data_IF_008458652134
#
_entry.id   IF_008458652134
#
_cell.length_a   1.000
_cell.length_b   1.000
_cell.length_c   1.000
_cell.angle_alpha   90.00
_cell.angle_beta   90.00
_cell.angle_gamma   90.00
#
_symmetry.space_group_name_H-M   'P 1'
#
loop_
_entity.id
_entity.type
_entity.pdbx_description
1 polymer ?
#
# COMPACT_ATOMS: atom_id res chain seq x y z
N UNK A 1 15.52 -4.89 -47.90
CA UNK A 1 16.41 -3.66 -47.25
C UNK A 1 14.88 -2.55 -46.91
N UNK A 2 14.94 -2.51 -45.31
CA UNK A 2 13.38 -1.78 -45.16
C UNK A 2 13.87 -0.41 -45.15
N UNK A 3 13.91 0.44 -45.96
CA UNK A 3 14.19 2.00 -46.55
C UNK A 3 13.78 2.69 -44.53
N UNK A 4 14.92 3.99 -44.51
CA UNK A 4 15.17 4.28 -43.31
C UNK A 4 13.64 5.13 -43.01
N UNK A 5 12.65 4.80 -41.78
CA UNK A 5 11.45 5.40 -41.43
C UNK A 5 12.05 6.99 -40.93
N UNK A 6 12.25 8.34 -41.61
CA UNK A 6 12.30 9.01 -41.44
C UNK A 6 11.32 9.95 -40.34
N UNK A 7 11.74 9.91 -38.63
CA UNK A 7 10.75 10.37 -38.20
C UNK A 7 10.13 11.53 -37.77
N UNK A 8 9.39 12.69 -37.90
CA UNK A 8 9.23 13.73 -37.77
C UNK A 8 8.63 14.54 -36.54
N UNK A 9 9.31 14.94 -35.49
CA UNK A 9 9.18 15.69 -33.89
C UNK A 9 8.75 16.90 -33.98
N UNK A 10 7.50 17.12 -33.71
CA UNK A 10 6.78 18.38 -33.22
C UNK A 10 6.80 18.06 -31.69
N UNK A 11 7.16 19.57 -31.39
CA UNK A 11 6.66 19.61 -30.00
C UNK A 11 5.23 20.28 -29.92
N UNK A 12 4.43 20.40 -29.22
CA UNK A 12 3.47 21.16 -28.88
C UNK A 12 3.28 21.88 -27.21
N UNK A 13 3.41 22.91 -26.84
CA UNK A 13 3.56 23.27 -25.54
C UNK A 13 2.23 23.70 -25.37
N UNK A 14 1.37 23.22 -24.32
CA UNK A 14 0.24 23.77 -23.78
C UNK A 14 0.91 24.33 -22.48
N UNK A 15 0.01 25.37 -21.91
CA UNK A 15 0.25 26.12 -20.67
C UNK A 15 0.28 25.14 -19.17
N UNK A 16 -0.28 24.21 -18.79
CA UNK A 16 0.24 22.71 -18.11
C UNK A 16 1.01 21.97 -18.81
N UNK A 17 1.30 21.10 -19.78
CA UNK A 17 2.33 20.37 -19.97
C UNK A 17 2.78 20.19 -21.59
N UNK A 18 4.16 19.75 -21.82
CA UNK A 18 4.37 19.75 -23.09
C UNK A 18 3.98 18.25 -23.66
N UNK A 19 3.69 18.16 -24.72
CA UNK A 19 3.39 17.09 -25.91
C UNK A 19 4.78 17.33 -27.00
N UNK A 20 4.94 15.51 -26.92
CA UNK A 20 5.72 15.52 -28.11
C UNK A 20 4.99 14.42 -29.11
N UNK A 21 4.80 14.84 -30.38
CA UNK A 21 4.04 14.43 -31.35
C UNK A 21 5.11 13.58 -32.69
N UNK A 22 5.49 12.17 -32.23
CA UNK A 22 6.67 11.57 -33.25
C UNK A 22 5.31 11.60 -34.35
N UNK A 23 5.40 11.76 -35.69
CA UNK A 23 4.29 11.39 -36.60
C UNK A 23 6.04 10.56 -37.72
N UNK A 24 5.40 9.00 -37.52
CA UNK A 24 6.26 7.88 -37.89
C UNK A 24 5.45 7.49 -39.05
N UNK A 25 6.20 8.28 -40.26
CA UNK A 25 5.36 7.60 -41.62
C UNK A 25 5.10 6.24 -41.94
N UNK A 26 4.01 5.92 -42.11
CA UNK A 26 3.73 4.44 -42.16
C UNK A 26 4.43 3.75 -43.26
N UNK A 27 4.90 2.24 -43.31
CA UNK A 27 5.80 2.05 -44.23
C UNK A 27 5.27 2.05 -45.22
N UNK A 28 5.76 2.13 -46.78
CA UNK A 28 5.29 2.09 -48.11
C UNK A 28 4.78 0.90 -48.28
N UNK A 29 3.46 0.65 -48.96
CA UNK A 29 2.40 -0.37 -49.07
C UNK A 29 1.64 -0.56 -48.13
N UNK A 30 1.62 -0.14 -46.81
CA UNK A 30 0.90 -0.33 -45.84
C UNK A 30 -0.21 0.68 -45.43
N UNK A 31 -0.09 1.51 -46.34
CA UNK A 31 -1.36 2.41 -46.66
C UNK A 31 -2.77 2.34 -46.65
N UNK A 32 -2.90 1.09 -47.59
CA UNK A 32 -4.10 0.38 -47.72
C UNK A 32 -4.75 -0.60 -46.74
N UNK A 33 -3.89 -0.89 -45.93
CA UNK A 33 -4.53 -1.52 -44.27
C UNK A 33 -4.89 -0.08 -43.12
N UNK A 34 -4.57 0.77 -43.18
CA UNK A 34 -5.03 2.01 -41.93
C UNK A 34 -6.25 2.32 -43.16
N UNK A 35 -6.64 2.64 -44.32
CA UNK A 35 -7.71 3.06 -44.77
C UNK A 35 -8.88 1.84 -44.85
N UNK A 36 -8.82 0.52 -44.34
CA UNK A 36 -10.00 -0.14 -44.53
C UNK A 36 -10.66 -0.78 -43.40
N UNK A 37 -11.71 -0.47 -43.05
CA UNK A 37 -12.45 -1.02 -42.24
C UNK A 37 -11.95 -1.88 -41.28
N UNK A 38 -12.39 -1.82 -39.79
CA UNK A 38 -11.19 -2.33 -38.88
C UNK A 38 -11.58 -4.25 -38.84
N UNK A 39 -12.84 -4.55 -39.53
CA UNK A 39 -13.21 -5.79 -40.10
C UNK A 39 -11.85 -6.85 -40.69
N UNK A 40 -11.44 -5.86 -42.04
CA UNK A 40 -10.49 -6.77 -42.73
C UNK A 40 -8.96 -6.25 -42.68
N UNK A 41 -8.81 -5.34 -41.29
CA UNK A 41 -7.74 -4.76 -41.13
C UNK A 41 -6.96 -5.45 -40.07
N UNK A 42 -7.46 -6.38 -39.13
CA UNK A 42 -6.99 -7.39 -38.07
C UNK A 42 -6.65 -8.35 -38.41
N UNK A 43 -5.34 -8.57 -38.33
CA UNK A 43 -4.58 -9.79 -38.60
C UNK A 43 -4.80 -11.11 -38.02
N UNK A 44 -5.14 -12.25 -39.12
CA UNK A 44 -5.33 -13.54 -37.94
C UNK A 44 -3.88 -14.40 -37.70
N UNK A 45 -2.54 -13.70 -37.55
CA UNK A 45 -1.78 -14.17 -37.61
C UNK A 45 -1.71 -13.58 -35.89
N UNK A 46 -1.19 -14.31 -34.60
CA UNK A 46 -0.88 -13.47 -33.25
C UNK A 46 0.47 -12.68 -33.16
N UNK A 47 1.19 -12.95 -33.99
CA UNK A 47 2.54 -12.02 -33.95
C UNK A 47 2.18 -10.55 -35.06
N UNK A 48 1.29 -10.64 -35.69
CA UNK A 48 1.04 -9.59 -36.78
C UNK A 48 -0.31 -8.53 -36.04
N UNK A 49 -0.66 -9.62 -35.14
CA UNK A 49 -1.72 -8.70 -34.04
C UNK A 49 -0.86 -7.85 -32.64
N UNK A 50 0.04 -8.63 -32.37
CA UNK A 50 1.18 -7.85 -31.69
C UNK A 50 1.78 -6.84 -32.23
N UNK A 51 2.17 -6.97 -33.64
CA UNK A 51 2.99 -5.99 -34.42
C UNK A 51 2.14 -4.60 -34.43
N UNK A 52 0.80 -4.88 -34.93
CA UNK A 52 -0.49 -4.12 -35.38
C UNK A 52 -0.70 -3.04 -34.03
N UNK A 53 -0.62 -4.04 -32.71
CA UNK A 53 -0.96 -3.09 -31.43
C UNK A 53 0.42 -2.28 -31.20
N UNK A 54 1.30 -2.28 -31.08
CA UNK A 54 2.58 -1.86 -31.25
C UNK A 54 2.56 -0.62 -32.03
N UNK A 55 2.46 -1.01 -33.31
CA UNK A 55 2.22 0.23 -34.01
C UNK A 55 1.04 1.29 -34.03
N UNK A 56 -0.06 0.49 -33.61
CA UNK A 56 -1.18 1.78 -32.99
C UNK A 56 -0.46 2.30 -31.77
N UNK A 57 0.06 1.55 -31.00
CA UNK A 57 0.26 2.48 -29.70
C UNK A 57 1.38 3.19 -29.71
N UNK A 58 2.42 3.28 -30.59
CA UNK A 58 3.11 4.42 -31.62
C UNK A 58 2.68 5.70 -31.90
N UNK A 59 1.31 5.54 -32.63
CA UNK A 59 0.87 6.77 -33.43
C UNK A 59 -0.05 6.97 -32.27
N UNK A 60 -1.03 6.41 -31.77
CA UNK A 60 -2.45 6.85 -31.21
C UNK A 60 -2.23 6.48 -29.67
N UNK A 61 -1.33 6.31 -29.22
CA UNK A 61 -0.61 5.77 -27.73
C UNK A 61 -0.58 6.61 -26.94
N UNK A 62 -0.82 6.47 -25.80
CA UNK A 62 0.01 7.32 -23.97
C UNK A 62 -0.18 6.13 -23.15
N UNK A 63 1.05 6.17 -21.93
CA UNK A 63 0.66 5.75 -20.87
C UNK A 63 1.38 6.58 -20.01
N UNK A 64 0.38 6.85 -18.40
CA UNK A 64 1.32 7.40 -17.64
C UNK A 64 1.83 6.60 -16.60
N UNK A 65 2.49 7.10 -15.84
CA UNK A 65 3.93 6.82 -15.08
C UNK A 65 3.01 6.08 -14.03
N UNK A 66 3.59 5.20 -13.45
CA UNK A 66 2.65 4.18 -12.50
C UNK A 66 2.94 5.63 -10.98
N UNK A 67 3.34 6.75 -10.73
CA UNK A 67 3.28 7.06 -9.79
C UNK A 67 2.58 7.84 -9.34
N UNK A 68 1.34 8.02 -10.67
CA UNK A 68 0.21 9.17 -10.65
C UNK A 68 -1.02 7.55 -10.53
N UNK A 69 -1.95 7.94 -11.28
CA UNK A 69 -3.40 7.31 -11.75
C UNK A 69 -2.53 6.42 -13.13
N UNK A 70 -3.06 5.02 -12.88
CA UNK A 70 -2.46 4.11 -14.00
C UNK A 70 -3.88 4.33 -14.91
N UNK A 71 -3.37 4.69 -16.05
CA UNK A 71 -4.00 5.19 -17.17
C UNK A 71 -2.77 5.00 -18.32
N UNK A 72 -3.73 3.85 -19.60
CA UNK A 72 -3.02 3.74 -20.64
C UNK A 72 -4.27 4.12 -21.61
N UNK A 73 -4.11 4.83 -22.75
CA UNK A 73 -4.97 5.01 -23.74
C UNK A 73 -4.73 4.81 -25.16
N UNK A 74 -5.50 4.60 -25.88
CA UNK A 74 -5.35 4.72 -27.78
C UNK A 74 -6.48 5.37 -28.54
N UNK A 75 -6.05 6.57 -28.63
CA UNK A 75 -7.09 7.26 -29.57
C UNK A 75 -7.17 6.90 -31.16
N UNK A 76 -8.44 6.57 -31.41
CA UNK A 76 -9.15 5.38 -32.18
C UNK A 76 -10.05 6.10 -33.28
N UNK A 77 -9.66 6.04 -34.72
CA UNK A 77 -10.71 6.84 -35.80
C UNK A 77 -12.09 6.43 -36.24
N UNK A 78 -12.43 4.94 -35.46
CA UNK A 78 -13.52 4.34 -35.63
C UNK A 78 -14.23 3.53 -34.48
N UNK A 79 -15.32 3.64 -33.88
CA UNK A 79 -15.72 1.92 -33.23
C UNK A 79 -15.29 1.00 -33.70
N UNK A 80 -15.08 0.46 -34.80
CA UNK A 80 -14.95 -0.48 -35.23
C UNK A 80 -13.21 -1.09 -35.12
N UNK A 81 -12.39 -0.20 -34.98
CA UNK A 81 -11.03 -0.73 -34.38
C UNK A 81 -10.80 -0.62 -33.03
N UNK A 82 -11.79 0.06 -32.05
CA UNK A 82 -12.14 -0.10 -30.48
C UNK A 82 -12.59 -1.50 -30.13
N UNK A 83 -13.30 -1.78 -31.06
CA UNK A 83 -14.32 -3.25 -30.54
C UNK A 83 -13.28 -4.43 -30.86
N UNK A 84 -12.12 -4.26 -32.26
CA UNK A 84 -11.47 -4.86 -32.72
C UNK A 84 -10.00 -5.20 -31.45
N UNK A 85 -9.78 -4.19 -30.74
CA UNK A 85 -8.71 -4.07 -29.94
C UNK A 85 -9.25 -4.64 -28.65
N UNK A 86 -10.40 -4.36 -28.47
CA UNK A 86 -11.19 -4.91 -27.15
C UNK A 86 -10.91 -6.73 -27.17
N UNK A 87 -11.67 -7.18 -28.52
CA UNK A 87 -11.36 -8.50 -28.32
C UNK A 87 -9.78 -9.34 -28.39
N UNK A 88 -8.64 -8.62 -28.70
CA UNK A 88 -7.64 -9.00 -28.64
C UNK A 88 -6.68 -8.87 -27.07
N UNK A 89 -7.29 -7.57 -26.72
CA UNK A 89 -6.56 -7.54 -25.38
C UNK A 89 -7.62 -8.65 -24.63
N UNK A 90 -8.58 -8.72 -24.47
CA UNK A 90 -9.89 -9.59 -23.55
C UNK A 90 -8.69 -11.22 -24.27
N UNK A 91 -8.86 -11.50 -25.20
CA UNK A 91 -8.07 -12.79 -25.24
C UNK A 91 -6.69 -13.00 -24.83
N UNK A 92 -5.74 -11.66 -24.16
CA UNK A 92 -4.72 -11.72 -23.46
C UNK A 92 -4.95 -11.48 -21.90
N UNK A 93 -6.37 -11.59 -21.32
CA UNK A 93 -7.02 -11.20 -20.18
C UNK A 93 -6.49 -9.84 -19.40
N UNK A 94 -6.77 -9.04 -20.62
CA UNK A 94 -6.54 -7.45 -20.26
C UNK A 94 -8.13 -6.92 -20.79
N UNK A 95 -8.74 -6.39 -19.81
CA UNK A 95 -9.75 -5.85 -19.46
C UNK A 95 -10.05 -4.07 -19.81
N UNK A 96 -10.11 -4.20 -20.93
CA UNK A 96 -10.29 -2.17 -21.76
C UNK A 96 -11.68 -1.84 -21.13
N UNK A 97 -11.96 -0.81 -21.46
CA UNK A 97 -12.78 0.50 -21.60
C UNK A 97 -12.63 1.18 -22.66
N UNK A 98 -14.01 1.26 -23.44
CA UNK A 98 -14.01 2.64 -24.44
C UNK A 98 -14.92 3.98 -24.31
N UNK A 99 -14.96 5.02 -24.87
CA UNK A 99 -15.31 5.98 -24.51
C UNK A 99 -15.28 7.15 -25.52
N UNK A 100 -16.52 7.25 -25.83
CA UNK A 100 -16.32 8.54 -26.91
C UNK A 100 -16.34 10.24 -26.52
N UNK A 101 -15.09 10.55 -26.92
CA UNK A 101 -14.30 12.05 -26.64
C UNK A 101 -14.20 12.49 -28.12
N UNK A 102 -14.91 14.36 -28.23
CA UNK A 102 -14.78 14.58 -29.16
C UNK A 102 -14.64 14.00 -31.11
N UNK A 103 -15.68 13.23 -30.68
CA UNK A 103 -15.74 12.33 -32.40
C UNK A 103 -14.94 11.38 -32.44
N UNK A 104 -13.78 10.91 -31.73
CA UNK A 104 -13.24 9.83 -31.49
C UNK A 104 -13.33 8.76 -29.97
N UNK A 105 -12.74 7.49 -30.60
CA UNK A 105 -13.38 6.26 -29.73
C UNK A 105 -11.48 6.27 -28.65
N UNK A 106 -11.55 6.28 -27.82
CA UNK A 106 -10.65 6.63 -27.18
C UNK A 106 -10.81 4.88 -26.08
N UNK A 107 -9.86 4.19 -26.01
CA UNK A 107 -9.97 2.52 -25.74
C UNK A 107 -9.18 3.04 -24.64
N UNK A 108 -9.44 2.70 -23.50
CA UNK A 108 -8.19 2.78 -21.94
C UNK A 108 -8.12 1.85 -21.53
N UNK A 109 -7.46 1.88 -20.00
CA UNK A 109 -6.55 0.84 -18.99
C UNK A 109 -6.88 1.62 -18.01
N UNK A 110 -6.90 1.00 -16.86
CA UNK A 110 -7.36 1.72 -15.62
C UNK A 110 -6.33 0.70 -14.25
N UNK A 111 -6.22 0.09 -14.78
CA UNK A 111 -5.49 -1.26 -13.96
C UNK A 111 -4.05 -1.41 -14.51
N UNK A 112 -3.07 -1.23 -13.65
CA UNK A 112 -1.49 -1.32 -13.79
C UNK A 112 -0.82 -3.16 -14.44
N UNK A 113 -1.94 -4.10 -14.13
CA UNK A 113 -1.43 -5.22 -14.61
C UNK A 113 -2.04 -5.16 -15.73
N UNK A 114 -2.85 -4.68 -16.48
CA UNK A 114 -3.53 -4.76 -17.76
C UNK A 114 -2.39 -3.68 -18.66
N UNK A 115 -2.32 -2.54 -17.92
CA UNK A 115 -1.08 -1.72 -18.81
C UNK A 115 0.41 -2.91 -18.93
N UNK A 116 0.75 -3.25 -17.79
CA UNK A 116 2.22 -4.41 -18.17
C UNK A 116 1.61 -5.45 -18.76
N UNK A 117 0.80 -6.16 -18.77
CA UNK A 117 -0.01 -6.86 -19.97
C UNK A 117 0.40 -6.59 -21.27
N UNK A 118 -0.27 -5.50 -21.76
CA UNK A 118 -0.35 -4.58 -23.33
C UNK A 118 1.04 -4.19 -23.38
N UNK A 119 1.50 -3.68 -22.74
CA UNK A 119 3.29 -2.90 -22.97
C UNK A 119 4.03 -4.26 -23.21
N UNK A 120 3.50 -5.96 -22.48
CA UNK A 120 4.49 -7.00 -22.63
C UNK A 120 3.64 -7.70 -24.25
N UNK A 121 2.73 -7.25 -24.44
CA UNK A 121 2.40 -8.20 -25.60
C UNK A 121 2.77 -7.41 -26.88
N UNK A 122 3.06 -5.82 -26.78
CA UNK A 122 3.58 -5.15 -27.49
C UNK A 122 4.84 -5.27 -27.44
N UNK A 123 5.72 -6.00 -26.73
CA UNK A 123 7.28 -6.33 -26.68
C UNK A 123 8.12 -5.17 -26.19
N UNK A 124 7.31 -4.23 -25.36
CA UNK A 124 8.11 -3.09 -24.80
C UNK A 124 8.54 -3.44 -23.10
N UNK A 125 9.43 -4.54 -23.27
CA UNK A 125 10.12 -5.02 -22.26
C UNK A 125 10.74 -4.02 -21.15
N UNK A 126 11.48 -3.41 -21.46
CA UNK A 126 12.10 -1.47 -21.06
C UNK A 126 11.12 -1.25 -20.46
N UNK A 127 10.40 -0.95 -21.10
CA UNK A 127 8.77 -0.39 -20.73
C UNK A 127 8.37 -0.53 -19.32
N UNK A 128 7.96 -1.72 -19.78
CA UNK A 128 7.19 -2.70 -18.53
C UNK A 128 8.49 -2.39 -17.29
N UNK A 129 9.57 -3.30 -17.06
CA UNK A 129 10.61 -2.84 -16.35
C UNK A 129 10.89 -1.13 -15.21
N UNK A 130 10.41 -0.63 -16.18
CA UNK A 130 10.90 0.83 -15.93
C UNK A 130 9.56 1.05 -15.01
N UNK A 131 8.34 0.99 -15.30
CA UNK A 131 6.89 1.06 -14.91
C UNK A 131 6.95 -0.30 -13.67
N UNK A 132 7.26 -1.46 -13.73
CA UNK A 132 7.34 -2.28 -12.44
C UNK A 132 8.66 -1.90 -11.43
N UNK A 133 9.38 -0.91 -12.04
CA UNK A 133 10.62 -0.06 -11.14
C UNK A 133 9.63 0.92 -10.25
N UNK A 134 9.14 1.98 -10.99
CA UNK A 134 8.46 2.85 -10.19
C UNK A 134 7.04 2.41 -9.35
N UNK A 135 6.70 1.16 -9.87
CA UNK A 135 5.58 1.04 -8.70
C UNK A 135 5.75 -0.02 -7.67
N UNK A 136 6.68 -0.45 -7.66
CA UNK A 136 6.98 -1.14 -6.12
C UNK A 136 7.64 0.14 -5.21
N UNK A 137 8.62 1.05 -5.64
CA UNK A 137 8.89 2.09 -4.92
C UNK A 137 7.44 3.06 -4.47
N UNK A 138 6.83 3.11 -5.10
CA UNK A 138 5.54 3.72 -4.79
C UNK A 138 4.81 2.77 -3.60
N UNK A 139 4.60 1.76 -3.99
CA UNK A 139 4.43 0.72 -2.95
C UNK A 139 5.09 1.15 -1.69
N UNK A 140 6.26 0.36 -1.68
CA UNK A 140 6.69 0.61 -0.15
C UNK A 140 6.90 1.70 0.05
N UNK A 141 7.20 3.15 -0.38
CA UNK A 141 7.09 4.26 0.08
C UNK A 141 5.63 4.44 0.79
N UNK A 142 4.63 3.82 0.35
CA UNK A 142 3.23 4.00 0.98
C UNK A 142 2.60 3.37 2.15
N UNK A 143 3.74 1.93 1.94
CA UNK A 143 3.78 1.04 3.37
C UNK A 143 4.27 2.02 4.18
N UNK A 144 5.42 2.56 4.02
CA UNK A 144 6.50 3.58 4.96
C UNK A 144 6.01 4.11 5.45
N UNK A 145 5.05 5.30 4.81
CA UNK A 145 4.34 6.30 5.50
C UNK A 145 3.28 5.63 5.97
N UNK A 146 2.35 5.09 5.68
CA UNK A 146 1.17 4.33 6.42
C UNK A 146 1.91 3.80 7.85
N UNK A 147 3.14 3.22 8.07
CA UNK A 147 3.25 2.77 8.91
C UNK A 147 3.88 3.96 9.93
N UNK A 148 4.72 4.54 9.57
CA UNK A 148 5.24 6.27 10.07
C UNK A 148 4.09 7.04 10.72
N UNK A 149 2.57 7.13 10.26
CA UNK A 149 1.38 7.39 10.35
C UNK A 149 0.75 6.84 11.72
N UNK A 150 0.76 5.45 11.84
CA UNK A 150 0.66 4.63 12.78
C UNK A 150 0.85 4.50 14.16
N UNK A 151 2.57 4.75 13.95
CA UNK A 151 3.30 4.73 14.62
C UNK A 151 3.38 6.57 15.50
N UNK A 152 3.46 7.23 14.62
CA UNK A 152 2.90 8.86 15.29
C UNK A 152 1.82 8.95 16.09
N UNK A 153 0.85 8.88 15.23
CA UNK A 153 -0.47 8.69 16.01
C UNK A 153 -0.60 8.14 17.48
N UNK A 154 -0.12 6.90 17.20
CA UNK A 154 0.04 5.99 18.80
C UNK A 154 1.06 6.68 19.63
N UNK A 155 2.14 7.12 19.64
CA UNK A 155 2.87 8.01 20.22
C UNK A 155 2.43 9.23 20.83
N UNK A 156 1.57 10.17 19.81
CA UNK A 156 1.03 11.56 20.72
C UNK A 156 0.01 10.93 21.38
N UNK A 157 -1.14 9.72 21.08
CA UNK A 157 -2.15 9.44 21.92
C UNK A 157 -1.63 8.74 23.87
N UNK A 158 -0.55 8.20 23.12
CA UNK A 158 0.56 7.76 24.62
C UNK A 158 1.02 8.81 25.25
N UNK A 159 1.78 9.73 24.61
CA UNK A 159 2.07 11.29 25.44
C UNK A 159 0.65 11.76 26.11
N UNK A 160 -0.38 12.35 25.17
CA UNK A 160 -1.29 13.07 25.45
C UNK A 160 -2.44 12.14 26.58
N UNK A 161 -2.20 11.22 26.73
CA UNK A 161 -2.86 10.14 27.95
C UNK A 161 -1.63 10.34 28.84
N UNK A 162 -0.42 10.24 29.02
CA UNK A 162 0.30 10.07 29.84
C UNK A 162 0.41 11.53 30.69
N UNK A 163 0.80 12.76 29.70
CA UNK A 163 0.10 14.06 30.46
C UNK A 163 -0.92 14.36 31.00
N UNK A 164 -2.29 13.96 30.74
CA UNK A 164 -3.57 13.63 31.29
C UNK A 164 -3.60 12.91 32.86
N UNK A 165 -2.91 11.79 32.81
CA UNK A 165 -2.83 11.20 34.09
C UNK A 165 -1.59 12.11 35.16
N UNK A 166 -0.50 12.50 34.77
CA UNK A 166 0.35 12.73 35.35
C UNK A 166 -0.72 14.44 36.12
N UNK A 167 -1.10 14.91 35.24
CA UNK A 167 -2.18 16.13 35.58
C UNK A 167 -3.61 16.15 36.53
N UNK A 168 -4.08 15.17 36.46
CA UNK A 168 -5.24 14.47 37.31
C UNK A 168 -4.76 13.74 38.28
N UNK A 169 -3.01 13.34 38.70
CA UNK A 169 -2.42 13.37 39.89
C UNK A 169 -2.08 14.41 40.40
N UNK A 170 -1.49 15.50 39.49
CA UNK A 170 -1.28 16.75 40.42
C UNK A 170 -2.93 17.53 40.58
N UNK A 171 -3.60 17.15 40.72
CA UNK A 171 -5.30 17.83 41.06
C UNK A 171 -5.46 17.32 42.65
N UNK A 172 -5.41 15.86 42.52
CA UNK A 172 -5.51 14.61 42.96
C UNK A 172 -4.45 15.31 44.99
N UNK A 173 -2.97 15.79 44.58
CA UNK A 173 -2.29 15.72 45.05
C UNK A 173 -2.31 17.11 46.14
N UNK A 174 -2.87 18.40 45.29
CA UNK A 174 -3.21 19.98 45.25
C UNK A 174 -4.39 19.51 46.31
N UNK A 175 -6.00 18.89 46.06
CA UNK A 175 -6.77 18.55 47.14
C UNK A 175 -6.97 17.97 47.89
N UNK A 176 -5.75 17.31 48.55
CA UNK A 176 -5.28 16.48 49.94
C UNK A 176 -6.13 15.19 49.58
N UNK A 177 -6.76 14.71 48.33
CA UNK A 177 -7.49 13.39 48.35
C UNK A 177 -6.79 11.99 47.72
N UNK A 178 -5.68 12.54 47.51
CA UNK A 178 -4.75 11.55 47.18
C UNK A 178 -3.94 10.68 48.41
N UNK A 179 -3.95 11.27 49.49
CA UNK A 179 -3.83 10.44 50.64
C UNK A 179 -4.48 9.86 51.58
N UNK A 180 -5.79 10.35 51.34
CA UNK A 180 -7.38 9.29 51.31
C UNK A 180 -7.35 8.19 50.51
N UNK A 181 -6.45 7.64 49.23
CA UNK A 181 -6.33 6.54 48.34
C UNK A 181 -5.81 5.58 48.85
N UNK A 182 -5.83 3.97 48.61
CA UNK A 182 -5.43 3.10 49.16
C UNK A 182 -4.18 2.88 48.44
N UNK A 183 -3.04 2.58 49.09
CA UNK A 183 -1.47 2.26 49.41
C UNK A 183 -1.56 2.55 47.72
N UNK A 184 -2.11 0.98 46.92
CA UNK A 184 -1.84 0.66 45.53
C UNK A 184 -2.22 1.49 44.64
N UNK A 185 -2.88 2.74 44.51
CA UNK A 185 -3.37 3.82 43.93
C UNK A 185 -2.22 4.92 43.96
N UNK A 186 -1.59 4.90 45.54
CA UNK A 186 -0.52 5.99 45.73
C UNK A 186 0.70 5.93 45.17
N UNK A 187 1.07 4.42 45.64
CA UNK A 187 2.15 4.07 44.42
C UNK A 187 1.56 4.25 43.11
N UNK A 188 1.41 3.86 42.13
CA UNK A 188 0.77 4.25 41.29
C UNK A 188 0.77 5.74 41.10
N UNK A 189 0.43 6.76 41.88
CA UNK A 189 0.12 7.67 40.89
C UNK A 189 1.86 8.54 41.33
N UNK A 190 2.66 7.98 42.65
CA UNK A 190 3.56 8.31 42.57
C UNK A 190 5.01 7.69 41.09
N UNK A 191 4.64 6.85 40.96
CA UNK A 191 5.14 6.14 40.01
C UNK A 191 4.98 6.68 39.08
N UNK A 192 4.18 7.07 38.35
CA UNK A 192 3.37 7.65 37.04
C UNK A 192 4.32 9.18 37.08
N UNK A 193 4.07 10.08 38.33
CA UNK A 193 4.81 11.40 38.06
C UNK A 193 6.53 11.56 38.44
N UNK A 194 6.59 10.01 38.81
CA UNK A 194 8.21 10.08 38.84
C UNK A 194 8.91 9.61 37.46
N UNK A 195 8.12 9.09 36.64
CA UNK A 195 8.28 9.02 35.24
C UNK A 195 7.65 9.35 34.50
N UNK A 196 7.06 10.38 33.69
CA UNK A 196 5.96 11.03 32.83
C UNK A 196 6.32 10.60 32.01
N UNK A 197 7.55 10.29 31.13
CA UNK A 197 7.92 9.98 29.88
C UNK A 197 7.51 8.18 29.44
N UNK A 198 7.79 7.59 30.33
CA UNK A 198 7.62 6.03 30.57
C UNK A 198 6.12 5.62 30.16
N UNK A 199 5.84 4.66 29.01
CA UNK A 199 4.74 4.22 28.29
C UNK A 199 3.90 3.55 29.34
N UNK A 200 3.00 2.38 29.06
CA UNK A 200 1.94 2.01 30.23
C UNK A 200 3.36 0.74 30.11
N UNK A 201 3.63 -0.16 29.32
CA UNK A 201 4.14 -1.19 29.83
C UNK A 201 5.68 -1.16 30.21
N UNK A 202 6.06 -0.24 30.40
CA UNK A 202 7.81 0.24 30.72
C UNK A 202 7.49 0.31 32.33
N UNK A 203 6.11 1.28 32.58
CA UNK A 203 5.63 1.74 33.95
C UNK A 203 5.06 0.00 34.51
N UNK A 204 4.75 -1.02 33.63
CA UNK A 204 4.07 -2.08 34.64
C UNK A 204 5.29 -2.94 34.82
N UNK A 205 6.67 -3.36 34.44
CA UNK A 205 7.84 -3.54 33.98
C UNK A 205 8.26 -3.08 35.28
N UNK A 206 8.37 -1.75 35.64
CA UNK A 206 8.92 -1.24 36.85
C UNK A 206 8.52 -1.32 37.75
N UNK A 207 6.88 -1.15 38.32
CA UNK A 207 6.29 -1.91 39.37
C UNK A 207 5.68 -3.29 39.18
N UNK A 208 6.97 -3.99 38.28
CA UNK A 208 6.44 -5.60 38.47
C UNK A 208 4.84 -6.02 38.73
N UNK A 209 4.13 -5.14 37.70
CA UNK A 209 2.63 -5.45 37.62
C UNK A 209 2.36 -5.90 36.01
N UNK A 210 0.83 -6.13 36.31
CA UNK A 210 0.59 -6.55 34.52
C UNK A 210 -0.25 -4.93 33.80
N UNK A 211 0.43 -4.83 32.44
CA UNK A 211 -0.27 -3.84 31.81
C UNK A 211 -1.96 -3.32 32.36
N UNK A 212 -2.28 -4.08 32.39
CA UNK A 212 -3.49 -3.97 32.50
C UNK A 212 -4.09 -3.08 33.90
N UNK A 213 -3.35 -4.09 34.69
CA UNK A 213 -3.54 -3.58 36.16
C UNK A 213 -2.95 -1.79 36.38
N UNK A 214 -2.09 -1.82 35.70
CA UNK A 214 -1.31 0.05 35.32
C UNK A 214 -2.82 0.50 35.25
N UNK A 215 -2.84 0.23 33.58
CA UNK A 215 -4.11 0.82 33.26
C UNK A 215 -5.47 1.42 33.95
N UNK A 216 -5.71 0.30 34.73
CA UNK A 216 -6.79 0.20 35.44
C UNK A 216 -6.30 1.68 36.74
N UNK A 217 -5.45 1.24 37.45
CA UNK A 217 -5.17 2.01 38.55
C UNK A 217 -4.77 3.50 38.26
N UNK A 218 -4.48 4.02 37.08
CA UNK A 218 -4.33 5.28 36.34
C UNK A 218 -5.11 5.77 35.86
N UNK A 219 -6.58 5.05 35.22
CA UNK A 219 -7.56 5.63 34.59
C UNK A 219 -8.59 5.95 35.98
N UNK A 220 -8.60 5.02 37.03
CA UNK A 220 -9.25 5.13 38.35
C UNK A 220 -8.91 6.52 38.90
N UNK A 221 -7.76 6.55 38.53
CA UNK A 221 -6.56 8.17 39.02
C UNK A 221 -7.66 9.13 38.70
N UNK A 222 -7.13 9.07 37.27
CA UNK A 222 -8.39 10.25 36.23
C UNK A 222 -9.49 10.20 36.71
N UNK A 223 -10.26 9.63 36.80
CA UNK A 223 -11.75 9.30 36.85
C UNK A 223 -12.15 9.95 38.68
N UNK A 224 -11.24 9.57 39.42
CA UNK A 224 -11.62 10.35 40.42
C UNK A 224 -11.40 11.54 40.79
N UNK A 225 -9.96 12.47 40.15
CA UNK A 225 -9.58 13.72 39.86
C UNK A 225 -10.49 14.89 38.98
N UNK A 226 -11.57 14.02 38.25
CA UNK A 226 -12.76 14.37 37.21
C UNK A 226 -14.63 14.21 37.95
N UNK A 227 -14.19 13.58 39.57
CA UNK A 227 -15.31 13.72 40.65
C UNK A 227 -16.40 12.53 39.86
N UNK A 228 -15.80 11.73 38.73
CA UNK A 228 -16.96 10.28 38.73
C UNK A 228 -17.22 9.46 39.83
N UNK A 229 -17.75 9.36 39.99
CA UNK A 229 -18.39 8.17 41.18
C UNK A 229 -17.77 6.79 40.36
N UNK A 230 -16.68 6.25 41.27
CA UNK A 230 -15.94 5.10 40.95
C UNK A 230 -17.08 3.65 42.49
N UNK A 231 -17.72 3.15 41.48
CA UNK A 231 -17.98 1.72 41.50
C UNK A 231 -17.28 1.22 42.28
N UNK A 232 -16.55 0.40 43.83
CA UNK A 232 -16.52 -1.01 44.19
C UNK A 232 -14.75 -1.36 44.20
N UNK A 233 -14.07 -1.60 44.76
CA UNK A 233 -12.46 -1.82 44.97
C UNK A 233 -13.17 -3.33 45.11
N UNK A 234 -12.05 -4.23 43.76
CA UNK A 234 -11.63 -5.21 44.06
C UNK A 234 -10.64 -5.32 43.59
N UNK A 235 -9.66 -5.25 44.53
CA UNK A 235 -8.22 -5.68 44.38
C UNK A 235 -7.91 -7.34 44.07
N UNK A 236 -7.75 -7.59 42.95
CA UNK A 236 -7.17 -8.51 42.09
C UNK A 236 -5.92 -8.77 42.94
N UNK A 237 -5.31 -9.36 44.15
CA UNK A 237 -4.23 -9.91 44.32
C UNK A 237 -3.81 -11.38 43.13
N UNK A 238 -2.97 -10.78 42.03
CA UNK A 238 -2.82 -11.36 41.44
C UNK A 238 -1.18 -12.23 41.46
N UNK A 239 -1.12 -13.11 42.33
CA UNK A 239 0.28 -13.88 42.88
C UNK A 239 0.97 -14.53 41.91
N UNK A 240 1.64 -13.70 40.89
CA UNK A 240 2.69 -13.70 40.22
C UNK A 240 3.02 -15.33 40.21
N UNK A 241 3.15 -15.79 39.83
CA UNK A 241 3.38 -17.57 39.50
C UNK A 241 4.20 -17.55 38.66
N UNK A 242 6.00 -17.53 39.12
CA UNK A 242 7.01 -17.39 37.80
C UNK A 242 7.32 -18.87 37.65
N UNK A 243 6.52 -19.48 36.77
CA UNK A 243 6.86 -20.82 36.29
C UNK A 243 8.51 -20.74 35.40
N UNK A 244 9.42 -21.51 36.08
CA UNK A 244 10.50 -22.00 36.00
C UNK A 244 10.32 -23.52 35.38
N UNK A 245 10.38 -23.36 34.20
CA UNK A 245 10.39 -24.39 33.07
C UNK A 245 11.94 -24.61 33.16
N UNK A 246 12.34 -25.37 33.62
CA UNK A 246 13.24 -26.46 33.82
C UNK A 246 12.80 -27.57 32.76
N UNK A 247 14.30 -27.75 31.70
CA UNK A 247 14.20 -28.63 30.74
C UNK A 247 14.87 -30.01 31.16
N UNK A 248 14.14 -31.19 30.94
CA UNK A 248 14.56 -32.68 31.12
C UNK A 248 15.51 -33.15 29.92
N UNK A 249 16.81 -32.81 30.54
CA UNK A 249 17.54 -34.17 29.30
C UNK A 249 16.77 -35.31 28.86
N UNK A 250 16.66 -35.95 27.55
CA UNK A 250 16.10 -37.08 27.04
C UNK A 250 17.73 -38.24 26.84
N UNK A 251 17.48 -39.53 27.01
CA UNK A 251 19.05 -40.33 26.40
C UNK A 251 18.92 -40.46 25.03
N UNK A 252 20.00 -40.75 24.76
CA UNK A 252 20.68 -41.06 23.48
C UNK A 252 20.32 -41.86 23.51
N UNK A 253 19.77 -42.58 22.17
CA UNK A 253 19.56 -44.37 21.94
C UNK A 253 20.58 -44.72 20.72
N UNK A 254 21.41 -46.05 22.24
CA UNK A 254 22.79 -46.87 21.29
C UNK A 254 21.91 -47.79 19.94
N UNK A 255 22.85 -47.76 19.13
CA UNK A 255 22.57 -48.60 17.85
C UNK A 255 22.40 -49.73 18.45
N UNK A 256 21.72 -50.89 17.37
CA UNK A 256 22.32 -52.21 16.89
C UNK A 256 20.72 -52.84 16.17
N UNK A 257 21.49 -53.26 14.75
CA UNK A 257 20.43 -54.50 14.49
C UNK A 257 19.99 -54.08 12.70
N UNK A 258 20.89 -54.93 12.30
CA UNK A 258 21.34 -55.72 10.99
C UNK A 258 19.77 -56.89 10.57
N UNK A 259 19.21 -56.38 9.47
CA UNK A 259 18.94 -57.38 8.54
C UNK A 259 18.26 -56.81 7.41
N UNK A 260 19.06 -57.10 6.23
CA UNK A 260 18.44 -58.37 4.68
C UNK A 260 16.97 -58.57 5.19
N UNK A 261 17.19 -58.18 4.02
CA UNK A 261 16.16 -58.53 2.35
C UNK A 261 15.47 -57.56 1.75
#
# INVERSE_FOLDING_TARGET
>A
MLGGIEAKYQAARSAKQMAFFIELPLPRGMEGSFAQPAARACPEAPCDRKAMLRGMFMGCGSVNAPSARYHLELVLPTQGWASSLIRILHEHGVRAGVVERAGHHVLYLKDGDGIVRTLSLMGASRGVMEFENIRVVREVSGQVNRRLNFETANIDKTIGSAMRQVAAIGELERTGRLDGLSLALQEMAHARRANPEMNLNELAQRMRLSKSAVNHRLRRLVEMAEGASVDGEQDGHDHGQVDGQAAPAGPLPAGLGSRSA
#
